data_IF_216517447370
#
_entry.id   IF_216517447370
#
_cell.length_a   1.000
_cell.length_b   1.000
_cell.length_c   1.000
_cell.angle_alpha   90.00
_cell.angle_beta   90.00
_cell.angle_gamma   90.00
#
_symmetry.space_group_name_H-M   'P 1'
#
loop_
_entity.id
_entity.type
_entity.pdbx_description
1 polymer ?
#
# COMPACT_ATOMS: atom_id res chain seq x y z
N UNK A 1 -52.94 -26.39 14.86
CA UNK A 1 -52.69 -25.58 13.58
C UNK A 1 -51.78 -24.90 12.98
N UNK A 2 -50.75 -25.64 12.48
CA UNK A 2 -49.53 -24.66 12.29
C UNK A 2 -50.33 -23.84 11.00
N UNK A 3 -50.26 -22.35 11.22
CA UNK A 3 -50.46 -21.60 9.77
C UNK A 3 -49.46 -21.12 9.12
N UNK A 4 -49.51 -22.24 7.81
CA UNK A 4 -48.93 -21.48 6.54
C UNK A 4 -48.41 -19.87 6.13
N UNK A 5 -47.07 -19.29 7.05
CA UNK A 5 -46.97 -18.10 6.86
C UNK A 5 -46.91 -18.29 5.17
N UNK A 6 -47.44 -17.54 4.47
CA UNK A 6 -46.92 -17.00 3.38
C UNK A 6 -46.00 -15.49 3.49
N UNK A 7 -44.85 -16.47 3.56
CA UNK A 7 -43.38 -15.50 3.70
C UNK A 7 -43.34 -14.75 1.69
N UNK A 8 -43.75 -13.14 1.63
CA UNK A 8 -43.66 -12.99 0.20
C UNK A 8 -41.82 -12.53 -0.03
N UNK A 9 -41.06 -13.47 -0.43
CA UNK A 9 -40.07 -12.92 -0.79
C UNK A 9 -39.42 -12.17 -1.90
N UNK A 10 -40.72 -11.14 -2.21
CA UNK A 10 -40.96 -9.92 -3.04
C UNK A 10 -39.98 -8.98 -2.04
N UNK A 11 -40.85 -8.51 -1.03
CA UNK A 11 -40.99 -7.54 0.03
C UNK A 11 -39.65 -8.21 0.61
N UNK A 12 -39.39 -9.14 0.68
CA UNK A 12 -38.44 -9.59 1.64
C UNK A 12 -36.52 -8.51 0.59
N UNK A 13 -36.96 -9.59 -0.76
CA UNK A 13 -35.20 -9.00 -1.38
C UNK A 13 -35.46 -7.56 -1.89
N UNK A 14 -36.39 -7.13 -1.47
CA UNK A 14 -36.85 -5.52 -2.00
C UNK A 14 -35.61 -5.23 -0.50
N UNK A 15 -35.90 -5.35 0.64
CA UNK A 15 -35.52 -5.08 1.66
C UNK A 15 -34.03 -5.18 1.81
N UNK A 16 -33.69 -6.08 1.39
CA UNK A 16 -32.35 -6.74 1.45
C UNK A 16 -31.49 -5.94 -0.04
N UNK A 17 -32.19 -5.41 -0.98
CA UNK A 17 -31.92 -4.54 -1.89
C UNK A 17 -31.39 -3.16 -1.36
N UNK A 18 -32.66 -2.72 -0.83
CA UNK A 18 -32.16 -1.80 -0.15
C UNK A 18 -30.86 -1.46 0.83
N UNK A 19 -30.81 -2.61 1.83
CA UNK A 19 -29.71 -2.25 2.66
C UNK A 19 -28.50 -2.94 1.64
N UNK A 20 -28.53 -3.53 0.85
CA UNK A 20 -27.21 -4.00 -0.16
C UNK A 20 -26.81 -2.41 -0.77
N UNK A 21 -27.83 -1.56 -1.31
CA UNK A 21 -27.40 -0.34 -2.10
C UNK A 21 -27.08 0.59 -0.66
N UNK A 22 -27.76 0.29 0.43
CA UNK A 22 -27.09 1.54 1.49
C UNK A 22 -25.40 0.73 1.86
N UNK A 23 -25.42 -0.89 2.05
CA UNK A 23 -23.82 -0.92 2.10
C UNK A 23 -22.86 -0.52 1.22
N UNK A 24 -23.28 -0.37 -0.53
CA UNK A 24 -22.70 0.13 -1.42
C UNK A 24 -22.15 1.87 -1.33
N UNK A 25 -23.08 2.32 -0.29
CA UNK A 25 -23.28 3.67 0.20
C UNK A 25 -23.70 4.55 -0.50
N UNK A 26 -24.68 3.58 -1.50
CA UNK A 26 -25.35 4.69 -2.42
C UNK A 26 -26.51 5.51 -1.63
N UNK A 27 -27.03 6.42 -1.77
CA UNK A 27 -28.06 7.26 -1.37
C UNK A 27 -29.23 6.73 -1.13
N UNK A 28 -30.27 6.77 -0.16
CA UNK A 28 -31.22 5.99 -0.08
C UNK A 28 -32.50 6.64 -0.66
N UNK A 29 -32.70 5.67 -1.94
CA UNK A 29 -33.84 6.40 -2.89
C UNK A 29 -35.07 6.48 -2.40
N UNK A 30 -35.03 6.45 -0.77
CA UNK A 30 -37.16 6.77 -0.31
C UNK A 30 -37.11 7.95 -0.37
N UNK A 31 -36.44 8.92 -0.57
CA UNK A 31 -36.82 10.98 -0.18
C UNK A 31 -36.57 11.36 -1.88
N UNK A 32 -36.24 10.78 -2.78
CA UNK A 32 -35.86 11.20 -4.10
C UNK A 32 -36.87 10.51 -5.24
N UNK A 33 -38.24 11.53 -6.05
CA UNK A 33 -38.78 11.59 -7.16
C UNK A 33 -39.17 9.88 -7.59
N UNK A 34 -39.91 9.73 -7.96
CA UNK A 34 -39.88 8.14 -8.02
C UNK A 34 -39.85 8.08 -9.84
N UNK A 35 -39.24 8.31 -10.14
CA UNK A 35 -38.78 8.36 -11.69
C UNK A 35 -36.97 8.38 -12.10
N UNK A 36 -36.48 8.85 -11.03
CA UNK A 36 -34.76 9.18 -10.88
C UNK A 36 -34.08 7.98 -10.65
N UNK A 37 -34.54 7.29 -9.43
CA UNK A 37 -33.72 5.93 -8.83
C UNK A 37 -34.53 5.01 -8.90
N UNK A 38 -35.35 4.43 -9.60
CA UNK A 38 -35.85 3.57 -10.25
C UNK A 38 -35.48 1.97 -9.28
N UNK A 39 -35.76 1.74 -8.29
CA UNK A 39 -35.81 0.71 -7.67
C UNK A 39 -35.37 -0.91 -7.90
N UNK A 40 -35.17 -0.88 -9.36
CA UNK A 40 -34.89 -2.33 -10.29
C UNK A 40 -33.74 -2.85 -10.28
N UNK A 41 -33.81 -4.03 -10.33
CA UNK A 41 -32.63 -4.88 -10.38
C UNK A 41 -31.23 -4.07 -10.95
N UNK A 42 -31.31 -3.12 -12.02
CA UNK A 42 -30.30 -2.50 -12.55
C UNK A 42 -29.99 -0.98 -11.71
N UNK A 43 -28.41 -0.80 -11.65
CA UNK A 43 -27.76 0.77 -11.02
C UNK A 43 -27.96 1.52 -12.17
N UNK A 44 -28.59 2.59 -11.96
CA UNK A 44 -28.56 3.93 -12.74
C UNK A 44 -27.26 4.29 -13.21
N UNK A 45 -27.29 4.67 -14.31
CA UNK A 45 -25.94 5.44 -15.03
C UNK A 45 -25.25 6.58 -13.85
N UNK A 46 -26.06 7.71 -12.66
CA UNK A 46 -26.01 8.20 -12.05
C UNK A 46 -25.11 7.66 -10.69
N UNK A 47 -25.69 6.49 -10.44
CA UNK A 47 -25.81 5.44 -9.09
C UNK A 47 -24.37 4.97 -9.74
N UNK A 48 -24.05 4.54 -10.76
CA UNK A 48 -22.53 4.07 -11.39
C UNK A 48 -21.60 5.43 -11.18
N UNK A 49 -21.86 6.19 -11.89
CA UNK A 49 -20.93 7.39 -11.71
C UNK A 49 -20.79 8.08 -10.32
N UNK A 50 -21.23 7.94 -9.21
CA UNK A 50 -21.26 8.29 -7.48
C UNK A 50 -20.55 6.94 -7.25
N UNK A 51 -20.57 5.97 -7.64
CA UNK A 51 -19.52 4.68 -7.03
C UNK A 51 -18.15 4.51 -7.89
N UNK A 52 -18.10 5.11 -8.82
CA UNK A 52 -16.57 5.29 -9.80
C UNK A 52 -16.17 6.23 -9.23
N UNK A 53 -17.16 7.38 -8.83
CA UNK A 53 -15.98 8.54 -8.39
C UNK A 53 -15.11 8.66 -6.78
N UNK A 54 -16.30 7.97 -6.04
CA UNK A 54 -16.23 7.54 -4.51
C UNK A 54 -14.50 6.39 -4.20
N UNK A 55 -14.88 5.38 -5.23
CA UNK A 55 -13.95 4.39 -5.47
C UNK A 55 -12.56 5.09 -6.00
N UNK A 56 -12.45 5.77 -6.57
CA UNK A 56 -11.21 6.51 -7.50
C UNK A 56 -10.65 7.54 -6.16
N UNK A 57 -11.66 8.13 -5.33
CA UNK A 57 -11.33 8.89 -4.24
C UNK A 57 -10.41 8.04 -3.23
N UNK A 58 -11.28 6.80 -2.78
CA UNK A 58 -10.21 5.84 -2.09
C UNK A 58 -9.05 5.40 -2.51
N UNK A 59 -8.86 4.58 -3.83
CA UNK A 59 -7.88 4.08 -4.43
C UNK A 59 -6.83 5.25 -3.99
N UNK A 60 -6.79 6.43 -5.26
CA UNK A 60 -5.86 7.75 -4.69
C UNK A 60 -5.91 7.60 -3.21
N UNK A 61 -6.77 7.82 -2.17
CA UNK A 61 -6.19 7.99 -0.63
C UNK A 61 -5.24 7.03 -0.18
N UNK A 62 -5.74 5.93 -0.72
CA UNK A 62 -5.03 4.92 -0.29
C UNK A 62 -3.50 4.75 -0.51
N UNK A 63 -3.34 4.49 -2.01
CA UNK A 63 -2.10 5.09 -2.60
C UNK A 63 -1.08 5.93 -2.19
N UNK A 64 -1.67 7.31 -2.11
CA UNK A 64 -0.77 8.50 -1.61
C UNK A 64 -0.16 7.99 -0.11
N UNK A 65 -0.78 7.27 0.96
CA UNK A 65 -1.24 6.87 1.96
C UNK A 65 0.20 6.12 1.63
N UNK A 66 -0.03 4.75 1.19
CA UNK A 66 0.98 3.39 1.23
C UNK A 66 2.54 4.43 0.57
N UNK A 67 2.32 5.25 -0.63
CA UNK A 67 3.79 5.52 -1.03
C UNK A 67 4.47 6.33 -0.05
N UNK A 68 3.46 7.20 1.04
CA UNK A 68 3.72 8.01 2.21
C UNK A 68 4.47 7.36 2.88
N UNK A 69 4.08 6.14 3.81
CA UNK A 69 4.38 5.05 4.38
C UNK A 69 5.71 4.47 3.97
N UNK A 70 5.77 4.42 2.76
CA UNK A 70 6.64 3.66 1.73
C UNK A 70 7.97 4.73 2.03
N UNK A 71 8.22 6.15 1.37
CA UNK A 71 8.66 7.12 2.13
C UNK A 71 9.34 7.30 2.97
N UNK A 72 8.34 7.05 3.98
CA UNK A 72 8.75 7.38 5.75
C UNK A 72 9.53 5.60 6.20
N UNK A 73 9.36 4.82 5.37
CA UNK A 73 10.37 3.48 5.65
C UNK A 73 11.88 3.36 4.93
N UNK A 74 11.79 4.29 3.61
CA UNK A 74 13.36 4.35 3.19
C UNK A 74 13.69 5.28 3.60
N UNK A 75 13.03 6.32 4.26
CA UNK A 75 14.19 7.24 5.29
C UNK A 75 14.92 6.84 6.41
N UNK A 76 14.17 5.94 6.94
CA UNK A 76 14.29 5.20 8.53
C UNK A 76 15.51 4.21 8.88
N UNK A 77 15.07 3.75 6.94
CA UNK A 77 16.46 2.78 7.03
C UNK A 77 17.34 2.81 5.65
N UNK A 78 18.31 3.41 6.05
CA UNK A 78 19.59 3.68 5.61
C UNK A 78 20.29 3.18 4.53
N UNK A 79 19.88 1.88 4.66
CA UNK A 79 20.68 0.55 3.67
C UNK A 79 19.59 0.04 2.85
N UNK A 80 18.13 0.53 2.42
CA UNK A 80 17.46 -0.09 1.42
C UNK A 80 18.21 0.34 0.14
N UNK A 81 18.31 -1.29 -0.60
CA UNK A 81 19.10 -1.17 -2.02
C UNK A 81 17.43 -1.66 -2.82
N UNK A 82 17.14 -0.40 -3.12
CA UNK A 82 15.86 -0.54 -4.02
C UNK A 82 16.21 -0.53 -5.70
N UNK A 83 15.90 -2.00 -6.14
CA UNK A 83 15.77 -2.76 -6.84
C UNK A 83 15.15 -1.39 -8.40
N UNK A 84 15.43 -1.90 -9.33
CA UNK A 84 15.60 -0.74 -10.51
C UNK A 84 13.86 -0.48 -10.91
N UNK A 85 13.37 -2.42 -11.23
CA UNK A 85 12.08 -2.74 -10.83
C UNK A 85 11.04 -1.92 -10.27
N UNK A 86 11.78 -2.05 -8.92
CA UNK A 86 10.66 -1.26 -8.02
C UNK A 86 10.75 0.16 -7.78
N UNK A 87 11.54 0.46 -8.38
CA UNK A 87 11.63 2.30 -8.51
C UNK A 87 10.73 2.82 -9.70
N UNK A 88 11.11 1.84 -10.86
CA UNK A 88 9.73 1.93 -11.80
C UNK A 88 8.61 1.76 -11.32
N UNK A 89 8.28 0.76 -10.77
CA UNK A 89 6.71 0.56 -10.01
C UNK A 89 6.11 1.92 -9.05
N UNK A 90 7.57 2.55 -8.08
CA UNK A 90 6.48 3.39 -7.41
C UNK A 90 6.32 4.74 -7.94
N UNK A 91 7.55 5.16 -8.91
CA UNK A 91 7.31 6.43 -10.06
C UNK A 91 5.73 5.86 -10.78
N UNK A 92 5.72 4.80 -11.47
CA UNK A 92 5.00 4.80 -12.55
C UNK A 92 3.44 4.76 -11.47
N UNK A 93 3.69 4.28 -10.36
CA UNK A 93 2.27 4.44 -9.39
C UNK A 93 1.97 6.24 -9.20
N UNK A 94 2.74 7.05 -8.69
CA UNK A 94 3.22 8.42 -8.73
C UNK A 94 2.60 8.69 -9.80
N UNK A 95 2.87 8.41 -11.19
CA UNK A 95 2.05 9.24 -12.50
C UNK A 95 0.95 8.51 -12.66
N UNK A 96 1.11 7.65 -12.75
CA UNK A 96 -0.90 6.97 -12.42
C UNK A 96 -1.71 7.57 -11.85
N UNK A 97 -1.16 8.48 -10.45
CA UNK A 97 -2.18 9.22 -9.62
C UNK A 97 -2.52 10.67 -10.37
N UNK A 98 -0.84 11.55 -10.36
CA UNK A 98 -1.17 12.08 -11.65
C UNK A 98 -2.02 12.33 -12.66
N UNK A 99 -1.82 11.38 -13.69
CA UNK A 99 -3.24 10.97 -14.88
C UNK A 99 -4.38 11.30 -13.96
N UNK A 100 -4.71 10.12 -13.15
CA UNK A 100 -6.37 10.22 -12.73
C UNK A 100 -6.46 11.51 -12.20
N UNK A 101 -5.69 12.01 -11.00
CA UNK A 101 -6.22 13.59 -11.20
C UNK A 101 -6.57 14.72 -12.01
N UNK A 102 -5.75 14.33 -13.17
CA UNK A 102 -6.10 15.26 -14.61
C UNK A 102 -7.30 14.79 -15.33
N UNK A 103 -7.46 13.86 -15.23
CA UNK A 103 -8.55 13.33 -16.09
C UNK A 103 -9.96 13.18 -15.18
N UNK A 104 -10.32 13.17 -14.13
CA UNK A 104 -11.10 13.53 -12.85
C UNK A 104 -11.50 15.41 -13.35
N UNK A 105 -10.23 16.04 -13.50
CA UNK A 105 -10.57 17.76 -13.92
C UNK A 105 -11.14 17.98 -15.44
N UNK A 106 -10.95 17.10 -16.84
CA UNK A 106 -11.38 16.74 -17.74
C UNK A 106 -12.93 16.09 -17.65
N UNK A 107 -13.37 16.02 -16.83
CA UNK A 107 -14.44 14.77 -16.25
C UNK A 107 -14.85 13.60 -16.90
N UNK A 108 -13.83 12.86 -17.42
CA UNK A 108 -13.17 11.94 -17.67
C UNK A 108 -13.51 10.63 -16.25
N UNK A 109 -14.25 9.97 -15.89
CA UNK A 109 -14.66 9.56 -14.76
C UNK A 109 -13.60 8.48 -14.83
N UNK A 110 -13.85 7.45 -16.01
CA UNK A 110 -13.79 5.67 -16.63
C UNK A 110 -12.11 5.96 -16.83
N UNK A 111 -11.50 7.01 -17.59
CA UNK A 111 -9.77 7.09 -17.33
C UNK A 111 -9.60 7.51 -16.03
N UNK A 112 -9.96 8.44 -15.16
CA UNK A 112 -9.95 8.67 -13.68
C UNK A 112 -9.57 7.75 -12.86
N UNK A 113 -10.58 6.71 -12.57
CA UNK A 113 -10.89 5.45 -12.75
C UNK A 113 -9.62 4.44 -12.58
N UNK A 114 -9.96 3.77 -13.90
CA UNK A 114 -8.74 3.19 -14.25
C UNK A 114 -7.32 3.21 -13.82
N UNK A 115 -7.01 4.81 -13.95
CA UNK A 115 -5.61 4.98 -13.53
C UNK A 115 -5.56 5.38 -12.11
N UNK A 116 -6.28 5.43 -10.92
CA UNK A 116 -6.52 5.37 -9.67
C UNK A 116 -6.17 4.03 -9.14
N UNK A 117 -6.76 2.85 -10.44
CA UNK A 117 -6.28 1.39 -10.07
C UNK A 117 -4.89 1.11 -10.18
N UNK A 118 -4.72 1.28 -11.82
CA UNK A 118 -3.22 1.71 -11.57
C UNK A 118 -2.48 1.86 -10.69
N UNK A 119 -2.88 3.17 -10.58
CA UNK A 119 -1.48 3.83 -9.08
C UNK A 119 -1.68 2.69 -7.91
N UNK A 120 -2.89 2.89 -7.44
CA UNK A 120 -2.97 1.73 -6.00
C UNK A 120 -2.97 -0.02 -6.43
N UNK A 121 -2.93 -0.64 -7.39
CA UNK A 121 -2.16 -1.87 -7.33
C UNK A 121 -0.42 -1.63 -7.68
N UNK A 122 0.22 -0.45 -8.31
CA UNK A 122 1.37 -0.23 -8.58
C UNK A 122 2.05 -0.29 -6.62
N UNK A 123 1.25 0.61 -6.19
CA UNK A 123 1.53 1.55 -5.17
C UNK A 123 1.52 0.29 -4.04
N UNK A 124 0.88 -0.53 -3.72
CA UNK A 124 0.89 -1.64 -3.22
C UNK A 124 1.77 -3.15 -3.79
N UNK A 125 1.88 -2.78 -4.99
CA UNK A 125 2.82 -3.64 -5.48
C UNK A 125 4.28 -3.48 -4.91
N UNK A 126 4.54 -2.39 -4.92
CA UNK A 126 5.94 -1.72 -4.34
C UNK A 126 5.86 -1.92 -3.29
N UNK A 127 4.61 -1.64 -2.17
CA UNK A 127 4.71 -1.76 -0.73
C UNK A 127 5.30 -2.97 0.18
N UNK A 128 4.37 -3.99 -1.08
CA UNK A 128 4.67 -5.45 -0.19
C UNK A 128 5.71 -6.27 -0.86
N UNK A 129 6.46 -5.58 -1.57
CA UNK A 129 7.79 -6.39 -2.38
C UNK A 129 8.40 -6.95 -1.32
N UNK A 130 9.18 -8.48 -1.47
CA UNK A 130 9.68 -8.73 -0.69
C UNK A 130 11.41 -8.40 0.00
N UNK A 131 11.48 -7.75 -1.39
CA UNK A 131 13.22 -6.98 -0.87
C UNK A 131 13.09 -5.89 0.08
N UNK A 132 11.78 -5.48 -0.02
CA UNK A 132 11.48 -4.02 0.50
C UNK A 132 11.07 -4.95 2.10
N UNK A 133 10.44 -6.04 2.21
CA UNK A 133 10.62 -6.42 3.53
C UNK A 133 12.15 -7.44 4.28
N UNK A 134 12.45 -7.62 3.39
CA UNK A 134 13.71 -8.92 3.52
C UNK A 134 14.88 -7.51 4.68
N UNK A 135 15.09 -6.27 4.31
CA UNK A 135 15.92 -5.68 4.74
C UNK A 135 15.40 -4.83 6.10
N UNK A 136 14.31 -5.66 7.00
CA UNK A 136 14.00 -5.64 8.54
C UNK A 136 15.00 -6.87 9.01
N UNK A 137 15.49 -7.45 8.34
CA UNK A 137 16.00 -8.90 8.93
C UNK A 137 17.26 -9.09 9.47
N UNK A 138 17.66 -8.34 8.87
CA UNK A 138 19.49 -8.30 9.30
C UNK A 138 19.95 -6.93 10.22
N UNK A 139 19.47 -5.82 11.02
CA UNK A 139 20.32 -4.86 11.49
C UNK A 139 21.76 -5.88 11.71
N UNK A 140 22.42 -4.43 11.40
CA UNK A 140 24.26 -4.76 11.11
C UNK A 140 24.27 -4.97 12.76
N UNK A 141 23.86 -4.25 13.69
CA UNK A 141 23.70 -4.76 15.38
C UNK A 141 23.82 -6.39 15.72
N UNK A 142 22.73 -7.29 14.66
CA UNK A 142 22.86 -8.46 15.05
C UNK A 142 23.76 -9.40 14.61
N UNK A 143 24.53 -8.76 13.24
CA UNK A 143 25.99 -9.41 12.80
C UNK A 143 26.85 -8.67 13.99
N UNK A 144 26.97 -7.72 15.00
CA UNK A 144 28.01 -7.37 15.39
C UNK A 144 27.83 -8.24 17.22
N UNK A 145 26.79 -8.30 17.05
CA UNK A 145 26.43 -9.63 18.66
C UNK A 145 26.99 -10.77 18.02
N UNK A 146 26.99 -11.68 17.00
CA UNK A 146 27.05 -12.77 16.83
C UNK A 146 29.06 -13.08 16.26
N UNK A 147 29.49 -11.68 16.09
CA UNK A 147 31.05 -11.60 15.59
C UNK A 147 31.73 -10.87 16.75
N UNK A 148 31.24 -10.12 17.33
CA UNK A 148 31.92 -9.43 18.60
C UNK A 148 32.77 -10.75 19.48
N UNK A 149 31.54 -11.57 20.44
CA UNK A 149 32.16 -12.76 21.03
C UNK A 149 32.96 -13.36 20.46
N UNK A 150 32.91 -13.99 19.05
CA UNK A 150 33.79 -14.53 18.52
C UNK A 150 35.52 -14.08 17.83
N UNK A 151 35.32 -12.90 17.41
CA UNK A 151 36.60 -12.23 16.77
C UNK A 151 37.02 -11.22 17.98
N UNK A 152 36.80 -10.69 18.94
CA UNK A 152 37.37 -10.11 19.97
C UNK A 152 38.24 -10.88 20.60
N UNK A 153 38.42 -12.57 21.04
CA UNK A 153 39.28 -13.04 21.36
C UNK A 153 40.99 -13.34 21.00
N UNK A 154 40.50 -13.19 19.74
CA UNK A 154 41.16 -13.33 18.53
C UNK A 154 42.28 -12.71 18.07
N UNK A 155 41.40 -11.46 17.89
CA UNK A 155 41.76 -9.96 17.57
C UNK A 155 42.42 -9.16 18.88
N UNK A 156 42.45 -9.36 19.82
CA UNK A 156 43.14 -8.94 20.87
C UNK A 156 44.91 -9.40 20.87
N UNK A 157 45.25 -10.33 21.13
CA UNK A 157 46.44 -10.65 20.96
C UNK A 157 47.37 -10.06 19.58
N UNK A 158 46.33 -10.86 18.36
CA UNK A 158 47.22 -10.67 17.28
C UNK A 158 47.55 -9.21 17.14
N UNK A 159 46.47 -7.96 17.99
CA UNK A 159 46.68 -6.92 17.85
C UNK A 159 48.19 -6.13 18.77
N UNK A 160 48.31 -7.08 19.89
CA UNK A 160 49.21 -6.87 20.91
C UNK A 160 50.78 -7.17 20.09
N UNK A 161 50.70 -8.35 20.02
CA UNK A 161 51.99 -9.01 18.64
C UNK A 161 52.09 -7.98 17.58
N UNK A 162 51.36 -7.19 17.01
CA UNK A 162 51.43 -6.74 15.93
C UNK A 162 52.75 -4.92 16.55
N UNK A 163 51.54 -5.05 17.40
CA UNK A 163 52.03 -3.23 18.24
C UNK A 163 53.67 -3.60 19.08
N UNK A 164 53.78 -4.68 19.46
CA UNK A 164 55.68 -5.11 20.18
C UNK A 164 56.12 -5.25 18.48
N UNK A 165 55.88 -5.90 17.94
CA UNK A 165 56.59 -6.15 16.64
C UNK A 165 56.84 -4.74 15.98
N UNK A 166 55.69 -3.99 15.43
CA UNK A 166 56.00 -2.12 15.33
C UNK A 166 56.83 -1.77 16.27
N UNK A 167 56.89 -1.54 17.57
CA UNK A 167 57.28 -0.78 18.23
C UNK A 167 58.90 -1.52 18.63
N UNK A 168 59.53 -2.84 18.53
CA UNK A 168 60.63 -3.63 18.04
C UNK A 168 61.58 -2.86 17.03
N UNK A 169 60.94 -3.35 15.53
CA UNK A 169 61.19 -2.42 14.65
C UNK A 169 61.75 -0.75 14.51
N UNK A 170 60.88 0.09 15.19
CA UNK A 170 61.18 1.19 15.32
C UNK A 170 62.57 1.54 16.14
N UNK A 171 62.40 1.04 17.23
CA UNK A 171 63.67 0.91 18.11
C UNK A 171 64.96 0.53 17.58
N UNK A 172 64.60 -0.18 16.60
CA UNK A 172 65.76 -1.12 16.23
C UNK A 172 66.35 0.15 14.11
N UNK A 173 65.80 1.14 14.33
CA UNK A 173 65.47 2.10 13.24
C UNK A 173 66.40 3.08 13.79
N UNK A 174 66.27 3.74 14.93
CA UNK A 174 67.13 4.55 15.67
C UNK A 174 68.52 4.32 16.02
#
# INVERSE_FOLDING_TARGET
>A
MPHAVEVNMRSIFEVFLAQLRLLLGLPDATGADEGLFTAGLACTDLELDFLLRRRTQDYLSISISSLYSLSQLLSTISNIVIRDEIGELIYSSVDAAKRSLADFKKGDLLGAFRAAESAFVKSEKAFFDPSLLALLYFPDDQKYAIYIPLFLPISIPVLLSLRHLFAYYCKQRT
#
